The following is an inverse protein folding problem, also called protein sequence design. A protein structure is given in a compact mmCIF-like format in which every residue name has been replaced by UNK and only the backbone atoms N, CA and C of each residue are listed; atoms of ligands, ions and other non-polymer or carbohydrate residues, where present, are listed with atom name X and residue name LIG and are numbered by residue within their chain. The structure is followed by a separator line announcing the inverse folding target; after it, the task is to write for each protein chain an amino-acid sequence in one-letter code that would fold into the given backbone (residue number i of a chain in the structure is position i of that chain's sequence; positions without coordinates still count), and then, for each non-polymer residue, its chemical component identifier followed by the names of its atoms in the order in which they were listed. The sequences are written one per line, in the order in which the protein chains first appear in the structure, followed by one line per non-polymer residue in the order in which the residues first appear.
data_IF_037546928382
#
_entry.id   IF_037546928382
#
_cell.length_a   1.000
_cell.length_b   1.000
_cell.length_c   1.000
_cell.angle_alpha   90.00
_cell.angle_beta   90.00
_cell.angle_gamma   90.00
#
_symmetry.space_group_name_H-M   'P 1'
#
loop_
_entity.id
_entity.type
_entity.pdbx_description
1 polymer ?
#
# COMPACT_ATOMS: atom_id res chain seq x y z
N UNK A 1 9.85 10.90 -21.90
CA UNK A 1 8.36 10.18 -21.17
C UNK A 1 7.68 11.44 -20.26
N UNK A 2 7.17 11.67 -20.35
CA UNK A 2 5.89 12.64 -19.65
C UNK A 2 5.78 11.48 -18.70
N UNK A 3 5.31 11.53 -17.44
CA UNK A 3 4.77 11.07 -16.09
C UNK A 3 3.27 11.26 -16.47
N UNK A 4 3.05 11.72 -16.65
CA UNK A 4 0.87 12.10 -17.01
C UNK A 4 0.95 10.93 -18.12
N UNK A 5 1.25 10.96 -19.66
CA UNK A 5 1.30 9.94 -20.26
C UNK A 5 0.94 8.56 -19.96
N UNK A 6 2.09 8.40 -18.72
CA UNK A 6 2.37 6.68 -19.02
C UNK A 6 1.19 6.27 -18.00
N UNK A 7 0.53 7.28 -17.21
CA UNK A 7 -0.45 7.43 -16.46
C UNK A 7 -2.13 7.20 -16.66
N UNK A 8 -2.20 7.89 -17.85
CA UNK A 8 -3.15 8.27 -18.88
C UNK A 8 -3.75 6.82 -19.77
N UNK A 9 -2.29 6.37 -20.11
CA UNK A 9 -2.27 4.82 -20.94
C UNK A 9 -2.64 3.79 -20.02
N UNK A 10 -2.23 3.93 -18.78
CA UNK A 10 -2.80 2.65 -17.86
C UNK A 10 -3.65 2.86 -17.11
N UNK A 11 -4.35 4.38 -17.05
CA UNK A 11 -5.17 4.59 -16.51
C UNK A 11 -6.90 4.67 -16.98
N UNK A 12 -6.56 4.53 -18.65
CA UNK A 12 -7.92 3.78 -19.51
C UNK A 12 -7.89 2.45 -19.93
N UNK A 13 -7.05 1.34 -19.76
CA UNK A 13 -7.04 -0.04 -19.58
C UNK A 13 -8.52 -0.39 -18.77
N UNK A 14 -8.68 0.18 -18.00
CA UNK A 14 -9.60 -0.51 -17.15
C UNK A 14 -11.29 0.30 -18.03
N UNK A 15 -10.83 1.46 -18.65
CA UNK A 15 -12.31 2.00 -19.43
C UNK A 15 -12.66 1.11 -20.00
N UNK A 16 -11.77 0.91 -21.32
CA UNK A 16 -11.73 0.11 -22.62
C UNK A 16 -11.79 -1.24 -22.31
N UNK A 17 -11.79 -2.05 -20.96
CA UNK A 17 -12.12 -3.17 -21.23
C UNK A 17 -13.54 -3.37 -20.72
N UNK A 18 -14.35 -2.51 -20.25
CA UNK A 18 -15.59 -2.03 -19.94
C UNK A 18 -16.55 -1.94 -20.77
N UNK A 19 -16.35 -0.56 -21.88
CA UNK A 19 -16.75 -0.31 -22.91
C UNK A 19 -15.74 -0.02 -24.14
N UNK A 20 -16.14 -0.43 -25.18
CA UNK A 20 -15.00 0.02 -26.88
C UNK A 20 -15.28 1.24 -27.03
N UNK A 21 -16.67 2.06 -27.61
CA UNK A 21 -16.46 3.49 -27.92
C UNK A 21 -16.73 4.57 -27.28
N UNK A 22 -17.62 3.84 -25.82
CA UNK A 22 -17.78 5.34 -24.89
C UNK A 22 -16.51 6.29 -24.29
N UNK A 23 -15.50 5.47 -23.98
CA UNK A 23 -14.60 5.96 -23.45
C UNK A 23 -13.42 6.72 -24.28
N UNK A 24 -13.63 6.00 -25.56
CA UNK A 24 -13.37 6.79 -27.18
C UNK A 24 -13.97 7.78 -27.41
N UNK A 25 -15.48 8.03 -27.26
CA UNK A 25 -16.04 9.17 -27.27
C UNK A 25 -15.81 10.69 -26.15
N UNK A 26 -15.31 10.21 -25.35
CA UNK A 26 -14.98 10.91 -23.54
C UNK A 26 -13.72 11.48 -23.60
N UNK A 27 -12.87 10.60 -24.34
CA UNK A 27 -11.39 11.27 -24.91
C UNK A 27 -11.70 12.01 -26.07
N UNK A 28 -12.32 11.48 -27.09
CA UNK A 28 -12.56 12.55 -28.04
C UNK A 28 -13.02 14.05 -27.88
N UNK A 29 -13.75 14.00 -26.78
CA UNK A 29 -14.54 15.10 -26.74
C UNK A 29 -14.35 16.20 -25.52
N UNK A 30 -13.41 15.58 -24.82
CA UNK A 30 -12.29 16.35 -24.08
C UNK A 30 -11.24 17.02 -24.80
N UNK A 31 -11.01 16.22 -25.48
CA UNK A 31 -9.26 16.92 -26.40
C UNK A 31 -10.16 18.27 -26.95
N UNK A 32 -11.38 18.31 -27.84
CA UNK A 32 -12.28 18.97 -28.77
C UNK A 32 -13.06 19.87 -28.27
N UNK A 33 -12.98 19.69 -26.86
CA UNK A 33 -13.86 20.76 -26.21
C UNK A 33 -13.76 20.25 -24.43
N UNK A 34 -12.23 21.13 -24.29
CA UNK A 34 -12.35 21.08 -22.75
C UNK A 34 -12.85 21.87 -21.30
N UNK A 35 -13.14 22.77 -22.49
CA UNK A 35 -14.62 23.87 -21.29
C UNK A 35 -15.77 22.59 -20.80
N UNK A 36 -16.18 22.34 -21.46
CA UNK A 36 -17.36 20.73 -21.07
C UNK A 36 -17.24 20.40 -20.47
N UNK A 37 -15.85 19.92 -19.81
CA UNK A 37 -15.23 19.52 -18.29
C UNK A 37 -15.06 20.60 -17.29
N UNK A 38 -15.75 20.15 -15.84
CA UNK A 38 -15.61 21.11 -14.80
C UNK A 38 -14.09 20.83 -14.65
N UNK A 39 -13.63 22.19 -13.92
CA UNK A 39 -12.11 22.24 -13.18
C UNK A 39 -10.73 22.39 -14.44
N UNK A 40 -11.41 22.32 -15.84
CA UNK A 40 -10.35 22.35 -16.82
C UNK A 40 -10.74 23.51 -17.78
N UNK A 41 -9.92 24.63 -17.14
CA UNK A 41 -10.26 25.94 -17.57
C UNK A 41 -8.76 26.69 -18.55
N UNK A 42 -8.09 25.80 -18.60
CA UNK A 42 -6.74 25.53 -19.74
C UNK A 42 -6.08 24.67 -19.27
N UNK A 43 -5.75 23.45 -20.46
CA UNK A 43 -4.56 22.48 -20.55
C UNK A 43 -3.54 23.45 -21.11
N UNK A 44 -2.01 23.75 -20.24
CA UNK A 44 -0.93 24.20 -20.82
C UNK A 44 -0.55 22.73 -21.85
N UNK A 45 -0.65 22.72 -22.81
CA UNK A 45 -0.70 22.17 -24.27
C UNK A 45 -1.97 20.85 -24.25
N UNK A 46 -3.30 22.18 -24.72
CA UNK A 46 -4.18 21.64 -25.25
C UNK A 46 -3.83 21.58 -26.82
N UNK A 47 -3.86 20.76 -27.57
CA UNK A 47 -2.91 19.77 -28.72
C UNK A 47 -3.87 20.94 -29.42
N UNK A 48 -3.47 22.05 -30.41
CA UNK A 48 -3.67 22.51 -31.51
C UNK A 48 -4.85 21.82 -32.08
N UNK A 49 -5.37 22.47 -32.39
CA UNK A 49 -6.90 22.09 -32.99
C UNK A 49 -6.84 21.44 -34.23
N UNK A 50 -5.70 20.46 -35.25
CA UNK A 50 -5.35 19.53 -35.75
C UNK A 50 -5.51 18.13 -34.95
N UNK A 51 -5.41 18.11 -33.91
CA UNK A 51 -4.83 16.58 -33.61
C UNK A 51 -6.29 15.28 -33.97
N UNK A 52 -5.83 14.18 -34.32
CA UNK A 52 -6.62 13.54 -35.36
C UNK A 52 -7.75 13.21 -34.13
N UNK A 53 -7.94 13.68 -33.00
CA UNK A 53 -9.22 13.20 -32.21
C UNK A 53 -9.67 14.32 -31.68
N UNK A 54 -9.58 15.29 -32.17
CA UNK A 54 -10.41 16.83 -32.03
C UNK A 54 -10.79 16.97 -33.15
N UNK A 55 -11.23 15.81 -34.23
CA UNK A 55 -11.35 16.25 -35.69
C UNK A 55 -13.62 16.09 -35.21
N UNK A 56 -14.36 17.06 -35.65
CA UNK A 56 -15.73 16.73 -35.48
C UNK A 56 -16.29 15.64 -36.15
N UNK A 57 -15.71 15.23 -37.15
CA UNK A 57 -16.50 14.07 -37.93
C UNK A 57 -15.81 13.17 -37.11
N UNK A 58 -15.17 12.64 -36.38
CA UNK A 58 -14.73 11.69 -35.61
C UNK A 58 -15.19 11.91 -34.08
N UNK A 59 -16.06 12.77 -33.45
CA UNK A 59 -17.21 12.83 -32.54
C UNK A 59 -17.85 12.44 -32.72
N UNK A 60 -18.94 12.96 -34.10
CA UNK A 60 -19.95 12.56 -34.50
C UNK A 60 -19.71 11.18 -34.59
N UNK A 61 -18.66 10.77 -35.21
CA UNK A 61 -18.91 8.90 -35.23
C UNK A 61 -18.52 8.07 -34.34
N UNK A 62 -17.73 8.66 -32.66
CA UNK A 62 -17.55 7.84 -32.04
C UNK A 62 -19.02 7.91 -31.52
N UNK A 63 -19.28 9.02 -30.81
CA UNK A 63 -20.95 9.57 -30.24
C UNK A 63 -21.67 8.50 -30.80
N UNK A 64 -22.34 8.45 -32.03
CA UNK A 64 -23.13 7.80 -32.74
C UNK A 64 -22.69 6.26 -32.34
N UNK A 65 -21.61 5.66 -32.74
CA UNK A 65 -20.89 4.55 -32.24
C UNK A 65 -21.46 3.76 -30.77
N UNK A 66 -21.04 5.00 -30.07
CA UNK A 66 -21.11 5.02 -28.16
C UNK A 66 -23.09 4.67 -28.01
N UNK A 67 -23.90 5.42 -28.77
CA UNK A 67 -24.98 5.43 -28.49
C UNK A 67 -25.62 3.96 -29.04
N UNK A 68 -24.92 3.54 -30.42
CA UNK A 68 -25.25 2.05 -30.78
C UNK A 68 -25.04 1.17 -29.60
N UNK A 69 -23.65 1.09 -29.01
CA UNK A 69 -22.97 0.36 -28.11
C UNK A 69 -24.31 0.33 -27.09
N UNK A 70 -24.55 1.17 -26.44
CA UNK A 70 -25.50 0.92 -25.18
C UNK A 70 -26.96 0.64 -25.37
N UNK A 71 -27.15 1.16 -27.03
CA UNK A 71 -28.39 0.48 -27.43
C UNK A 71 -28.60 -1.24 -27.81
N UNK A 72 -27.31 -1.34 -28.42
CA UNK A 72 -27.07 -3.00 -28.60
C UNK A 72 -26.88 -4.04 -27.18
N UNK A 73 -26.53 -3.15 -25.88
CA UNK A 73 -26.49 -3.98 -24.87
C UNK A 73 -27.76 -3.78 -24.11
N UNK A 74 -28.61 -3.32 -24.46
CA UNK A 74 -30.06 -3.56 -23.89
C UNK A 74 -31.26 -4.05 -24.71
N UNK A 75 -30.56 -4.63 -26.23
CA UNK A 75 -31.24 -5.85 -26.56
C UNK A 75 -30.67 -7.39 -26.36
N UNK A 76 -31.27 -7.88 -26.47
CA UNK A 76 -30.83 -9.63 -25.79
C UNK A 76 -30.16 -10.20 -27.34
N UNK A 77 -30.53 -9.98 -28.69
CA UNK A 77 -30.45 -10.45 -29.62
C UNK A 77 -29.17 -10.01 -30.39
N UNK A 78 -28.93 -8.82 -30.14
CA UNK A 78 -27.75 -7.90 -30.47
C UNK A 78 -26.66 -8.10 -29.52
N UNK A 79 -26.47 -8.20 -28.64
CA UNK A 79 -25.83 -8.59 -27.08
C UNK A 79 -25.05 -9.56 -27.21
N UNK A 80 -25.65 -10.81 -27.82
CA UNK A 80 -24.68 -12.14 -28.15
C UNK A 80 -23.97 -12.13 -29.33
N UNK A 81 -24.26 -11.11 -30.73
CA UNK A 81 -23.29 -11.14 -31.63
C UNK A 81 -22.07 -10.32 -30.80
N UNK A 82 -22.73 -9.15 -30.55
CA UNK A 82 -21.23 -8.34 -29.92
C UNK A 82 -20.33 -9.01 -28.88
N UNK A 83 -20.89 -9.62 -28.09
CA UNK A 83 -20.20 -10.27 -26.80
C UNK A 83 -19.18 -11.19 -27.19
N UNK A 84 -19.43 -11.80 -28.58
CA UNK A 84 -18.43 -12.66 -29.22
C UNK A 84 -17.32 -11.92 -29.66
N UNK A 85 -17.34 -10.83 -30.35
CA UNK A 85 -16.72 -9.54 -31.46
C UNK A 85 -15.59 -8.99 -30.28
N UNK A 86 -16.32 -8.65 -28.90
CA UNK A 86 -15.90 -7.62 -27.90
C UNK A 86 -14.28 -8.03 -27.29
N UNK A 87 -13.87 -9.35 -27.51
CA UNK A 87 -12.78 -9.40 -26.92
C UNK A 87 -11.40 -9.00 -27.73
N UNK A 88 -12.13 -8.81 -29.12
CA UNK A 88 -11.46 -8.26 -30.02
C UNK A 88 -11.39 -6.44 -30.35
N UNK A 89 -12.58 -6.38 -30.37
CA UNK A 89 -12.88 -4.93 -30.70
C UNK A 89 -12.72 -4.26 -29.83
N UNK A 90 -12.33 -4.97 -28.65
CA UNK A 90 -11.87 -3.51 -27.31
C UNK A 90 -10.37 -3.30 -27.36
N UNK A 91 -9.52 -4.70 -27.47
CA UNK A 91 -7.93 -4.23 -27.33
C UNK A 91 -7.75 -3.50 -28.57
N UNK A 92 -8.47 -3.86 -30.14
CA UNK A 92 -8.08 -2.89 -30.95
C UNK A 92 -8.40 -1.72 -30.97
N UNK A 93 -9.48 -1.10 -30.73
CA UNK A 93 -10.22 -0.03 -30.14
C UNK A 93 -9.33 0.97 -29.21
N UNK A 94 -8.51 0.51 -27.99
CA UNK A 94 -7.73 0.83 -27.39
C UNK A 94 -6.28 1.13 -28.27
N UNK A 95 -5.92 0.30 -28.67
CA UNK A 95 -4.77 0.28 -29.31
C UNK A 95 -5.15 1.35 -30.39
N UNK A 96 -5.12 1.11 -31.27
CA UNK A 96 -5.74 2.53 -32.94
C UNK A 96 -5.97 3.83 -31.91
N UNK A 97 -6.37 4.01 -30.70
CA UNK A 97 -6.67 5.27 -29.91
C UNK A 97 -5.59 6.16 -29.21
N UNK A 98 -4.62 4.61 -28.58
CA UNK A 98 -3.72 5.22 -28.40
C UNK A 98 -2.13 5.08 -29.21
N UNK A 99 -2.60 4.40 -30.43
CA UNK A 99 -1.44 4.94 -31.28
C UNK A 99 -1.49 6.68 -32.12
N UNK A 100 -2.95 7.07 -31.95
CA UNK A 100 -3.02 8.24 -32.89
C UNK A 100 -3.10 9.71 -31.39
N UNK A 101 -3.30 8.90 -30.11
CA UNK A 101 -2.84 10.12 -29.14
C UNK A 101 -1.55 10.05 -28.87
N UNK A 102 -0.62 9.24 -29.18
CA UNK A 102 0.89 9.14 -29.05
C UNK A 102 1.19 9.58 -30.73
N UNK A 103 0.68 9.88 -32.12
CA UNK A 103 1.30 10.08 -32.95
C UNK A 103 1.72 11.41 -32.55
N UNK A 104 0.56 12.40 -32.30
CA UNK A 104 -0.12 13.95 -32.52
C UNK A 104 1.23 14.61 -31.62
N UNK A 105 1.80 13.83 -30.65
CA UNK A 105 2.61 14.44 -29.51
C UNK A 105 3.97 14.52 -29.20
N UNK A 106 4.55 13.30 -30.30
CA UNK A 106 5.37 12.90 -30.78
C UNK A 106 6.59 13.10 -31.51
N UNK A 107 6.29 14.32 -32.36
CA UNK A 107 7.64 14.82 -33.20
C UNK A 107 8.72 14.89 -32.78
N UNK A 108 9.10 15.64 -31.31
CA UNK A 108 10.19 16.09 -30.66
C UNK A 108 10.78 15.46 -30.03
N UNK A 109 9.78 14.10 -29.52
CA UNK A 109 10.67 13.25 -28.87
C UNK A 109 11.04 11.87 -29.76
N UNK A 110 10.37 11.46 -30.39
CA UNK A 110 10.69 10.61 -31.51
C UNK A 110 11.98 10.33 -32.43
N UNK A 111 12.58 11.72 -32.45
CA UNK A 111 14.17 11.82 -32.94
C UNK A 111 15.00 11.51 -32.18
N UNK A 112 14.92 11.64 -30.79
CA UNK A 112 16.34 11.18 -29.55
C UNK A 112 15.98 10.26 -29.21
N UNK A 113 14.76 9.02 -29.23
CA UNK A 113 15.37 8.03 -28.86
C UNK A 113 14.68 6.74 -29.66
N UNK A 114 15.31 7.11 -31.02
CA UNK A 114 14.95 5.79 -32.13
C UNK A 114 16.04 5.58 -31.97
N UNK A 115 16.42 4.52 -30.65
CA UNK A 115 17.46 3.38 -30.81
C UNK A 115 16.52 1.80 -31.71
N UNK A 116 17.02 1.67 -32.60
CA UNK A 116 16.72 0.78 -33.03
C UNK A 116 14.66 -0.21 -33.92
N UNK A 117 14.11 1.24 -34.02
CA UNK A 117 12.62 0.63 -34.52
C UNK A 117 11.35 0.44 -33.01
N UNK A 118 12.06 0.13 -32.04
CA UNK A 118 11.33 0.01 -30.74
C UNK A 118 10.71 1.40 -30.13
N UNK A 119 9.94 2.33 -30.86
CA UNK A 119 9.00 3.34 -29.59
C UNK A 119 8.64 2.80 -27.73
N UNK A 120 9.59 3.08 -27.36
CA UNK A 120 8.58 2.53 -25.71
C UNK A 120 7.11 2.62 -25.65
N UNK A 121 6.32 3.82 -26.46
CA UNK A 121 5.26 4.13 -25.90
C UNK A 121 4.15 3.08 -26.87
N UNK A 122 4.90 2.42 -27.85
CA UNK A 122 4.28 1.58 -28.91
C UNK A 122 4.01 0.18 -28.20
N UNK A 123 5.36 0.12 -27.38
CA UNK A 123 5.16 -1.11 -26.59
C UNK A 123 4.02 -1.05 -25.71
N UNK A 124 3.78 -0.48 -24.54
CA UNK A 124 3.42 -0.11 -23.59
C UNK A 124 1.64 0.21 -23.96
N UNK A 125 1.57 0.48 -25.61
CA UNK A 125 0.03 0.32 -25.96
C UNK A 125 -0.34 -0.66 -26.49
N UNK A 126 0.87 -1.49 -26.63
CA UNK A 126 0.65 -3.22 -27.18
C UNK A 126 0.54 -4.31 -25.95
N UNK A 127 1.30 -3.59 -24.70
CA UNK A 127 0.63 -4.60 -23.86
C UNK A 127 -0.54 -3.92 -22.67
N UNK A 128 -0.61 -2.84 -22.93
CA UNK A 128 -1.89 -2.20 -22.78
C UNK A 128 -3.08 -3.07 -23.30
N UNK A 129 -3.09 -3.11 -24.78
CA UNK A 129 -4.34 -3.96 -25.72
C UNK A 129 -4.19 -5.83 -25.08
N UNK A 130 -3.04 -5.31 -24.81
CA UNK A 130 -2.99 -7.07 -24.19
C UNK A 130 -3.71 -7.39 -22.55
N UNK A 131 -3.40 -6.39 -22.16
CA UNK A 131 -4.07 -6.08 -20.61
C UNK A 131 -5.22 -6.10 -20.79
N UNK A 132 -6.27 -5.21 -21.96
CA UNK A 132 -7.79 -4.82 -22.01
C UNK A 132 -7.93 -6.30 -22.82
N UNK A 133 -7.50 -7.10 -23.65
CA UNK A 133 -7.91 -8.28 -24.33
C UNK A 133 -8.03 -9.14 -23.03
N UNK A 134 -7.39 -9.38 -22.11
CA UNK A 134 -6.97 -10.29 -20.92
C UNK A 134 -8.07 -9.89 -19.81
N UNK A 135 -8.50 -8.52 -19.31
CA UNK A 135 -9.88 -7.99 -18.64
C UNK A 135 -11.25 -8.48 -19.04
N UNK A 136 -10.89 -7.92 -20.92
CA UNK A 136 -12.38 -8.37 -21.64
C UNK A 136 -12.49 -9.69 -21.50
N UNK A 137 -11.51 -10.91 -21.53
CA UNK A 137 -12.11 -12.07 -21.00
C UNK A 137 -12.56 -12.16 -20.13
N UNK A 138 -11.95 -11.93 -19.04
CA UNK A 138 -12.33 -12.08 -17.48
C UNK A 138 -13.75 -11.58 -17.41
N UNK A 139 -13.49 -10.52 -17.87
CA UNK A 139 -15.39 -9.89 -18.00
C UNK A 139 -16.44 -10.58 -18.46
N UNK A 140 -15.90 -11.31 -19.59
CA UNK A 140 -17.01 -12.15 -20.57
C UNK A 140 -17.17 -13.40 -20.08
N UNK A 141 -16.02 -14.46 -19.47
CA UNK A 141 -16.63 -15.42 -18.61
C UNK A 141 -17.73 -15.05 -17.12
N UNK A 142 -17.41 -14.09 -16.75
CA UNK A 142 -18.29 -13.33 -15.56
C UNK A 142 -19.82 -13.08 -16.05
N UNK A 143 -20.02 -12.52 -17.06
CA UNK A 143 -21.05 -12.33 -17.47
C UNK A 143 -21.55 -13.62 -18.16
N UNK A 144 -21.17 -14.54 -18.76
CA UNK A 144 -21.33 -16.04 -19.58
C UNK A 144 -22.16 -16.60 -18.27
N UNK A 145 -20.99 -16.72 -16.64
CA UNK A 145 -21.49 -17.39 -15.62
C UNK A 145 -23.17 -16.72 -15.13
N UNK A 146 -23.09 -14.96 -15.00
CA UNK A 146 -24.52 -14.70 -14.53
C UNK A 146 -25.70 -14.49 -15.74
N UNK A 147 -25.23 -15.10 -17.00
CA UNK A 147 -26.25 -15.35 -17.90
C UNK A 147 -27.12 -17.03 -17.72
N UNK A 148 -25.77 -17.41 -17.10
CA UNK A 148 -26.31 -19.19 -16.85
C UNK A 148 -27.26 -19.53 -15.82
N UNK A 149 -27.08 -18.04 -14.93
CA UNK A 149 -28.34 -17.92 -13.61
C UNK A 149 -29.03 -16.96 -13.74
N UNK A 150 -29.27 -16.27 -14.65
CA UNK A 150 -30.46 -15.56 -15.21
C UNK A 150 -30.72 -15.17 -16.68
N UNK A 151 -30.85 -16.57 -17.30
CA UNK A 151 -30.95 -16.30 -18.72
C UNK A 151 -31.82 -15.72 -19.63
N UNK A 152 -32.98 -15.23 -19.45
CA UNK A 152 -34.02 -15.02 -19.03
C UNK A 152 -34.29 -13.55 -18.59
N UNK A 153 -33.38 -12.80 -18.54
CA UNK A 153 -32.99 -11.52 -17.21
C UNK A 153 -34.05 -11.12 -16.57
N UNK A 154 -34.67 -12.37 -16.24
CA UNK A 154 -35.92 -12.11 -14.93
C UNK A 154 -35.88 -11.39 -13.89
N UNK A 155 -34.58 -11.58 -13.03
CA UNK A 155 -33.68 -10.81 -12.02
C UNK A 155 -33.16 -9.70 -11.89
N UNK A 156 -33.19 -8.84 -13.51
CA UNK A 156 -32.47 -7.74 -14.18
C UNK A 156 -30.77 -7.86 -13.57
N UNK A 157 -30.43 -8.98 -13.80
CA UNK A 157 -29.09 -9.02 -13.35
C UNK A 157 -28.02 -8.05 -14.40
N UNK A 158 -28.43 -8.64 -15.66
CA UNK A 158 -27.58 -8.07 -16.64
C UNK A 158 -27.64 -6.72 -16.82
N UNK A 159 -28.82 -6.32 -16.53
CA UNK A 159 -29.50 -4.46 -16.37
C UNK A 159 -28.44 -4.13 -15.80
N UNK A 160 -28.51 -4.69 -14.20
CA UNK A 160 -27.66 -3.68 -13.28
C UNK A 160 -26.55 -3.29 -13.25
N UNK A 161 -25.63 -4.84 -13.90
CA UNK A 161 -24.32 -4.52 -14.38
C UNK A 161 -24.20 -3.80 -15.88
N UNK A 162 -24.94 -3.76 -16.61
CA UNK A 162 -24.88 -2.79 -17.92
C UNK A 162 -24.51 -1.09 -17.16
N UNK A 163 -25.68 -0.83 -16.48
CA UNK A 163 -25.69 0.50 -15.55
C UNK A 163 -24.43 0.70 -14.72
N UNK A 164 -24.11 -0.52 -13.89
CA UNK A 164 -22.49 0.06 -13.25
C UNK A 164 -21.79 0.11 -14.28
N UNK A 165 -21.59 -0.75 -15.05
CA UNK A 165 -20.34 -0.35 -16.53
C UNK A 165 -20.20 0.75 -16.72
N UNK A 166 -21.58 1.14 -17.34
CA UNK A 166 -22.18 2.88 -17.66
C UNK A 166 -21.35 3.61 -16.44
N UNK A 167 -21.65 3.63 -15.35
CA UNK A 167 -21.58 4.88 -14.08
C UNK A 167 -19.66 4.47 -14.13
N UNK A 168 -19.04 3.40 -14.24
CA UNK A 168 -17.83 2.86 -13.87
C UNK A 168 -16.95 3.56 -14.96
N UNK A 169 -17.68 3.75 -16.23
CA UNK A 169 -16.88 4.79 -17.43
C UNK A 169 -16.54 5.85 -17.27
N UNK A 170 -18.16 6.21 -17.15
CA UNK A 170 -17.98 7.91 -17.09
C UNK A 170 -17.44 8.14 -15.58
N UNK A 171 -17.54 7.53 -14.34
CA UNK A 171 -17.10 8.25 -12.96
C UNK A 171 -15.48 8.01 -13.17
N UNK A 172 -15.16 6.77 -13.60
CA UNK A 172 -13.87 6.08 -14.05
C UNK A 172 -12.97 7.50 -15.08
N UNK A 173 -13.66 7.80 -15.71
CA UNK A 173 -12.98 8.98 -16.71
C UNK A 173 -12.66 10.33 -15.96
N UNK A 174 -13.93 10.72 -15.48
CA UNK A 174 -13.49 12.13 -14.43
C UNK A 174 -12.54 11.76 -13.32
N UNK A 175 -12.60 10.20 -13.28
CA UNK A 175 -11.84 9.90 -11.95
C UNK A 175 -9.95 10.57 -12.32
N UNK A 176 -10.16 10.50 -13.67
CA UNK A 176 -8.66 9.91 -14.16
C UNK A 176 -7.97 11.80 -14.20
N UNK A 177 -9.39 12.94 -14.40
CA UNK A 177 -8.97 14.13 -14.74
C UNK A 177 -8.99 14.52 -13.22
N UNK A 178 -9.42 13.84 -12.10
CA UNK A 178 -9.43 14.43 -10.78
C UNK A 178 -8.94 13.64 -9.60
N UNK A 179 -8.24 13.17 -10.61
CA UNK A 179 -7.20 12.17 -9.98
C UNK A 179 -6.13 12.21 -8.50
N UNK A 180 -5.46 13.36 -9.05
CA UNK A 180 -4.93 14.36 -7.95
C UNK A 180 -5.77 14.90 -7.00
N UNK A 181 -6.85 15.28 -7.15
CA UNK A 181 -7.26 15.87 -5.97
C UNK A 181 -8.16 15.26 -4.87
N UNK A 182 -8.79 13.39 -5.84
CA UNK A 182 -8.71 12.50 -5.09
C UNK A 182 -7.94 11.78 -4.16
N UNK A 183 -6.61 11.82 -4.84
CA UNK A 183 -5.54 11.02 -3.90
C UNK A 183 -5.76 11.76 -2.65
N UNK A 184 -5.86 13.48 -2.87
CA UNK A 184 -5.56 14.34 -1.37
C UNK A 184 -6.56 14.15 -0.37
N UNK A 185 -7.48 14.07 -0.61
CA UNK A 185 -8.95 13.71 0.12
C UNK A 185 -8.84 12.01 0.27
N UNK A 186 -8.41 11.40 -0.44
CA UNK A 186 -7.93 9.67 0.47
C UNK A 186 -7.16 9.98 1.47
N UNK A 187 -5.90 10.39 1.20
CA UNK A 187 -4.96 10.46 1.93
C UNK A 187 -5.29 11.03 3.46
N UNK A 188 -6.42 12.51 3.04
CA UNK A 188 -6.81 13.07 4.44
C UNK A 188 -7.96 12.33 4.90
N UNK A 189 -8.43 11.77 4.22
CA UNK A 189 -8.92 10.56 5.13
C UNK A 189 -8.65 9.53 5.82
N UNK A 190 -7.43 9.09 5.18
CA UNK A 190 -6.63 8.19 5.87
C UNK A 190 -6.29 8.47 6.87
N UNK A 191 -5.13 9.53 6.67
CA UNK A 191 -5.20 10.26 8.12
C UNK A 191 -6.02 10.67 9.31
N UNK A 192 -7.09 11.44 8.52
CA UNK A 192 -8.16 11.42 9.77
C UNK A 192 -8.48 10.17 10.31
N UNK A 193 -8.54 9.16 9.82
CA UNK A 193 -8.96 7.15 10.56
C UNK A 193 -7.55 7.56 11.55
N UNK A 194 -6.66 7.73 11.32
CA UNK A 194 -5.48 7.33 12.05
C UNK A 194 -5.54 7.78 13.26
N UNK A 195 -5.81 8.78 13.35
CA UNK A 195 -5.69 10.09 14.41
C UNK A 195 -7.27 9.39 15.38
N UNK A 196 -8.33 9.61 14.35
CA UNK A 196 -9.10 8.69 15.24
C UNK A 196 -8.82 7.26 16.16
N UNK A 197 -8.16 5.85 15.28
CA UNK A 197 -7.54 5.23 15.77
C UNK A 197 -7.11 5.81 17.36
N UNK A 198 -5.63 6.18 16.50
CA UNK A 198 -4.69 6.82 18.15
C UNK A 198 -5.77 7.16 19.14
N UNK A 199 -6.43 8.42 18.83
CA UNK A 199 -7.45 9.00 20.17
C UNK A 199 -8.29 7.71 20.92
N UNK A 200 -8.77 7.20 20.12
CA UNK A 200 -9.93 5.76 21.08
C UNK A 200 -9.32 4.68 21.69
N UNK A 201 -7.66 4.39 21.34
CA UNK A 201 -6.75 4.16 21.43
C UNK A 201 -5.81 4.02 23.50
N UNK A 202 -5.31 5.45 23.35
CA UNK A 202 -4.97 6.40 24.15
C UNK A 202 -6.74 5.94 25.42
N UNK A 203 -7.78 6.18 24.95
CA UNK A 203 -8.89 6.75 25.87
C UNK A 203 -9.42 5.34 26.59
N UNK A 204 -8.54 4.19 25.17
CA UNK A 204 -9.10 2.70 25.77
C UNK A 204 -8.31 2.25 26.95
N UNK A 205 -7.24 2.37 26.67
CA UNK A 205 -5.64 2.11 27.72
C UNK A 205 -5.95 3.07 28.50
N UNK A 206 -6.64 3.86 28.86
CA UNK A 206 -6.65 4.59 30.35
C UNK A 206 -7.81 4.21 31.39
N UNK A 207 -8.73 3.90 30.18
CA UNK A 207 -10.23 3.32 30.73
C UNK A 207 -9.82 1.39 31.65
N UNK A 208 -8.50 0.94 30.88
CA UNK A 208 -8.78 -0.56 31.40
C UNK A 208 -7.81 -0.76 32.46
N UNK A 209 -6.95 0.57 32.92
CA UNK A 209 -6.23 0.74 34.19
C UNK A 209 -7.09 -0.10 35.28
N UNK A 210 -6.34 -1.25 36.10
CA UNK A 210 -6.91 -1.59 37.23
C UNK A 210 -6.73 -1.71 38.32
N UNK A 211 -7.09 -1.07 39.57
CA UNK A 211 -6.27 -0.47 41.27
C UNK A 211 -6.06 -1.82 41.90
N UNK A 212 -4.95 -1.28 42.41
CA UNK A 212 -4.14 -2.81 42.97
C UNK A 212 -4.96 -2.86 44.60
N UNK A 213 -4.96 -4.34 44.57
CA UNK A 213 -5.18 -4.77 45.62
C UNK A 213 -4.88 -4.04 46.79
N UNK A 214 -3.64 -3.79 47.38
CA UNK A 214 -2.61 -3.46 48.00
C UNK A 214 -2.59 -1.63 48.60
N UNK A 215 -2.25 -1.27 47.37
CA UNK A 215 -2.03 0.12 47.42
C UNK A 215 -2.68 1.33 46.88
N UNK A 216 -3.82 0.76 45.76
CA UNK A 216 -4.86 1.47 45.70
C UNK A 216 -4.36 2.37 43.90
N UNK A 217 -3.26 1.89 43.99
CA UNK A 217 -2.53 2.69 42.49
C UNK A 217 -3.13 2.36 41.24
N UNK A 218 -3.23 2.60 40.33
CA UNK A 218 -3.83 2.69 39.71
C UNK A 218 -2.83 1.75 38.13
N UNK A 219 -2.53 0.47 37.70
CA UNK A 219 -1.67 -0.37 37.30
C UNK A 219 -2.44 -0.04 35.31
N UNK A 220 -1.23 -0.63 34.74
CA UNK A 220 -1.63 -1.90 33.90
C UNK A 220 -2.26 -2.48 33.47
N UNK A 221 -3.58 -3.12 32.65
CA UNK A 221 -3.27 -4.85 33.01
C UNK A 221 -2.83 -5.81 32.75
N UNK A 222 -1.48 -5.53 32.03
CA UNK A 222 -0.46 -6.79 31.42
C UNK A 222 0.96 -6.28 32.35
N UNK A 223 0.56 -5.36 33.37
CA UNK A 223 1.51 -5.10 34.23
C UNK A 223 1.63 -6.60 35.44
N UNK A 224 3.15 -7.10 35.52
CA UNK A 224 3.42 -8.08 36.24
C UNK A 224 3.47 -8.10 37.94
N UNK A 225 3.88 -6.36 38.03
CA UNK A 225 4.01 -6.37 39.10
C UNK A 225 3.13 -4.96 39.60
N UNK A 226 2.75 -4.33 40.44
CA UNK A 226 2.20 -2.42 40.63
C UNK A 226 3.46 -1.91 40.93
N UNK A 227 3.29 -0.38 40.35
CA UNK A 227 4.36 0.06 39.80
C UNK A 227 4.87 0.96 41.29
N UNK A 228 4.03 0.89 42.50
CA UNK A 228 3.77 1.44 43.42
C UNK A 228 4.36 0.66 44.52
N UNK A 229 3.65 -0.51 44.73
CA UNK A 229 4.37 -1.20 45.98
C UNK A 229 5.11 -2.65 45.56
N UNK A 230 5.11 -2.58 44.47
CA UNK A 230 5.45 -4.35 44.23
C UNK A 230 4.81 -5.60 44.11
N UNK A 231 3.31 -5.38 44.35
CA UNK A 231 2.82 -6.50 44.66
C UNK A 231 2.62 -6.82 43.22
N UNK A 232 3.09 -8.16 43.32
CA UNK A 232 2.19 -9.34 42.33
C UNK A 232 0.95 -9.51 42.17
N UNK A 233 0.87 -9.10 40.35
CA UNK A 233 -0.72 -9.10 39.75
C UNK A 233 -1.13 -10.36 39.69
N UNK A 234 -2.33 -10.81 40.34
CA UNK A 234 -3.42 -11.89 40.48
C UNK A 234 -3.87 -11.87 38.98
N UNK A 235 -3.50 -11.52 38.11
CA UNK A 235 -4.55 -11.00 36.78
C UNK A 235 -3.86 -10.21 35.55
N UNK A 236 -2.78 -10.76 35.17
CA UNK A 236 -2.25 -10.83 34.37
C UNK A 236 -2.83 -11.03 32.96
N UNK A 237 -3.18 -9.72 32.09
CA UNK A 237 -3.68 -9.41 30.60
C UNK A 237 -2.12 -9.71 29.25
N UNK A 238 -2.59 -10.55 28.45
CA UNK A 238 -1.33 -10.70 27.47
C UNK A 238 -1.47 -9.06 26.59
N UNK A 239 -0.25 -8.94 25.67
CA UNK A 239 -0.12 -7.93 24.95
C UNK A 239 -0.08 -7.85 23.71
N UNK A 240 -1.39 -7.44 22.73
CA UNK A 240 -1.58 -7.97 21.50
C UNK A 240 -0.24 -7.19 20.75
N UNK A 241 -0.04 -6.97 19.47
CA UNK A 241 1.05 -6.58 18.55
C UNK A 241 1.16 -4.84 19.04
N UNK A 242 -0.03 -4.59 18.67
CA UNK A 242 0.06 -2.60 18.87
C UNK A 242 -0.14 -2.53 19.93
N UNK A 243 -0.11 -3.17 21.24
CA UNK A 243 -0.40 -2.59 22.31
C UNK A 243 -1.01 -2.90 23.31
N UNK A 244 -2.77 -3.49 22.30
CA UNK A 244 -3.83 -3.55 23.20
C UNK A 244 -3.74 -4.45 23.90
N UNK A 245 -4.38 -4.51 25.27
CA UNK A 245 -4.86 -5.68 26.08
C UNK A 245 -5.42 -6.82 25.29
N UNK A 246 -5.25 -8.31 25.60
CA UNK A 246 -6.13 -9.24 25.01
C UNK A 246 -7.06 -10.15 25.99
N UNK A 247 -8.25 -10.14 26.10
CA UNK A 247 -8.61 -11.07 27.05
C UNK A 247 -8.30 -12.45 27.15
N UNK A 248 -6.91 -12.21 27.07
CA UNK A 248 -6.34 -13.52 27.34
C UNK A 248 -5.04 -13.70 28.75
N UNK A 249 -4.95 -14.60 29.49
CA UNK A 249 -3.74 -14.50 30.68
C UNK A 249 -2.70 -15.38 29.46
N UNK A 250 -1.15 -14.76 29.82
CA UNK A 250 -0.08 -15.01 29.07
C UNK A 250 0.22 -16.71 29.39
N UNK A 251 0.54 -17.11 28.53
CA UNK A 251 0.83 -18.66 28.60
C UNK A 251 2.29 -19.11 29.49
N UNK A 252 2.90 -17.84 29.02
CA UNK A 252 4.36 -17.81 29.95
C UNK A 252 4.88 -16.66 30.04
N UNK A 253 4.70 -15.95 31.76
CA UNK A 253 5.41 -14.92 31.91
C UNK A 253 6.55 -14.29 31.20
N UNK A 254 7.86 -15.29 31.15
CA UNK A 254 9.27 -14.83 30.76
C UNK A 254 8.68 -14.59 29.17
N UNK A 255 8.13 -14.85 28.06
CA UNK A 255 7.33 -14.71 26.78
C UNK A 255 6.51 -13.22 27.06
N UNK A 256 6.28 -12.93 28.05
CA UNK A 256 5.42 -11.92 27.92
C UNK A 256 6.05 -10.54 28.38
N UNK A 257 6.98 -10.58 29.04
CA UNK A 257 8.04 -9.95 29.76
C UNK A 257 8.81 -9.51 28.26
N UNK A 258 9.58 -10.38 27.65
CA UNK A 258 9.74 -9.99 25.99
C UNK A 258 9.00 -9.19 25.32
N UNK A 259 7.43 -9.74 25.31
CA UNK A 259 6.83 -8.62 24.87
C UNK A 259 6.19 -7.63 24.87
N UNK A 260 6.25 -7.26 26.35
CA UNK A 260 6.49 -5.75 26.90
C UNK A 260 7.42 -5.15 26.67
N UNK A 261 8.77 -5.77 26.66
CA UNK A 261 10.00 -4.96 25.98
C UNK A 261 10.30 -4.83 24.47
N UNK A 262 9.32 -5.57 23.93
CA UNK A 262 9.12 -5.60 22.18
C UNK A 262 8.66 -4.05 22.04
N UNK A 263 7.72 -3.97 22.88
CA UNK A 263 7.18 -2.40 23.01
C UNK A 263 7.47 -1.49 23.62
N UNK A 264 8.54 -1.63 24.06
CA UNK A 264 9.43 -0.42 24.82
C UNK A 264 8.17 -0.21 26.16
N UNK A 265 8.23 -1.13 26.80
CA UNK A 265 7.56 -1.38 28.12
C UNK A 265 8.45 -1.46 29.13
N UNK A 266 8.38 -1.45 30.39
CA UNK A 266 9.01 -1.91 31.46
C UNK A 266 8.41 -3.58 31.61
N UNK A 267 9.24 -4.24 31.50
CA UNK A 267 9.39 -5.58 31.95
C UNK A 267 8.19 -6.37 33.43
N UNK A 268 8.10 -5.07 33.88
CA UNK A 268 7.37 -5.41 35.36
C UNK A 268 6.57 -4.27 35.93
N UNK A 269 6.01 -3.34 35.38
CA UNK A 269 4.98 -2.40 35.63
C UNK A 269 4.65 -2.44 34.12
N UNK A 270 5.27 -2.68 33.04
CA UNK A 270 4.00 -1.90 31.89
C UNK A 270 4.02 -0.44 31.50
N UNK A 271 4.80 0.33 32.14
CA UNK A 271 4.81 1.86 31.72
C UNK A 271 5.91 1.83 30.72
N UNK A 272 5.57 2.59 29.65
CA UNK A 272 5.90 2.82 28.40
C UNK A 272 7.17 3.47 28.43
N UNK A 273 8.34 3.33 28.24
CA UNK A 273 9.86 3.96 28.21
C UNK A 273 8.95 5.54 26.76
N UNK A 274 9.43 6.89 27.72
CA UNK A 274 9.00 8.27 27.02
C UNK A 274 10.08 8.71 26.55
N UNK A 275 11.28 8.02 26.97
CA UNK A 275 12.69 8.58 26.52
C UNK A 275 13.57 7.69 26.00
N UNK A 276 14.36 7.71 24.58
CA UNK A 276 14.95 6.71 23.74
C UNK A 276 15.93 6.86 24.72
N UNK A 277 17.17 7.80 25.20
CA UNK A 277 18.42 8.18 25.24
C UNK A 277 18.91 7.79 26.45
N UNK A 278 18.66 8.21 27.67
CA UNK A 278 19.04 8.36 29.10
C UNK A 278 18.68 7.56 29.90
N UNK A 279 18.11 6.66 30.04
CA UNK A 279 17.44 5.76 31.30
C UNK A 279 17.33 4.66 30.82
N UNK A 280 18.31 3.53 31.51
CA UNK A 280 17.81 1.82 31.33
C UNK A 280 16.98 1.52 32.51
N UNK A 281 16.47 2.45 33.26
CA UNK A 281 15.80 2.37 34.04
C UNK A 281 14.34 2.95 34.13
N UNK A 282 13.20 2.25 34.14
CA UNK A 282 11.73 3.08 34.46
C UNK A 282 11.65 4.39 35.39
N UNK A 283 10.76 5.06 34.68
CA UNK A 283 10.44 6.18 35.90
C UNK A 283 9.89 6.05 36.87
N UNK A 284 8.72 4.90 36.77
CA UNK A 284 7.65 4.32 37.91
C UNK A 284 8.05 3.60 39.14
N UNK A 285 8.78 2.46 38.48
CA UNK A 285 9.12 1.52 39.46
C UNK A 285 10.81 0.90 39.62
N UNK A 286 11.86 2.31 38.97
CA UNK A 286 12.79 1.82 38.47
C UNK A 286 13.56 1.14 38.16
N UNK A 287 12.79 -0.05 37.93
CA UNK A 287 13.53 -1.60 37.55
C UNK A 287 13.74 -0.96 35.91
N UNK A 288 15.43 -1.74 35.94
CA UNK A 288 15.84 -1.84 34.85
C UNK A 288 15.35 -2.51 33.62
N UNK A 289 15.20 -2.11 32.64
CA UNK A 289 14.61 -3.27 31.00
C UNK A 289 15.43 -4.22 30.78
N UNK A 290 16.51 -4.16 31.12
CA UNK A 290 17.50 -5.72 30.41
C UNK A 290 17.98 -6.32 31.83
N UNK A 291 17.35 -6.39 32.96
CA UNK A 291 18.18 -7.54 34.32
C UNK A 291 17.32 -8.10 34.13
N UNK A 292 16.19 -8.23 33.69
CA UNK A 292 15.34 -9.86 33.67
C UNK A 292 14.14 -9.51 33.35
N UNK A 293 14.07 -9.65 31.50
CA UNK A 293 15.13 -10.41 30.97
C UNK A 293 16.39 -10.00 30.42
N UNK A 294 17.41 -10.59 30.45
CA UNK A 294 18.66 -10.11 29.84
C UNK A 294 18.14 -9.71 28.26
N UNK A 295 19.12 -8.64 27.94
CA UNK A 295 19.65 -8.19 26.51
C UNK A 295 20.09 -9.51 25.57
N UNK A 296 21.05 -10.69 25.92
CA UNK A 296 20.81 -12.11 24.90
C UNK A 296 19.97 -12.01 24.64
N UNK A 297 18.91 -12.37 25.83
CA UNK A 297 17.55 -13.31 25.81
C UNK A 297 16.78 -12.35 24.85
N UNK A 298 16.51 -11.40 25.16
CA UNK A 298 16.19 -10.38 24.06
C UNK A 298 16.31 -10.31 22.28
N UNK A 299 17.62 -10.41 22.65
CA UNK A 299 18.33 -10.85 20.76
C UNK A 299 18.08 -12.05 20.49
N UNK A 300 17.73 -13.16 21.32
CA UNK A 300 17.58 -14.74 20.92
C UNK A 300 16.16 -14.47 20.69
N UNK A 301 15.71 -14.41 21.42
CA UNK A 301 14.32 -14.00 20.98
C UNK A 301 14.14 -13.30 19.64
N UNK A 302 14.20 -11.71 19.48
CA UNK A 302 14.45 -11.56 18.31
C UNK A 302 14.59 -12.26 17.18
N UNK A 303 15.79 -13.42 17.23
CA UNK A 303 16.24 -14.06 16.04
C UNK A 303 15.52 -15.04 15.66
N UNK A 304 14.52 -15.67 16.69
CA UNK A 304 13.60 -16.57 16.60
C UNK A 304 12.49 -15.75 15.76
N UNK A 305 12.22 -14.54 15.83
CA UNK A 305 10.96 -14.18 14.99
C UNK A 305 11.76 -14.20 13.30
N UNK A 306 13.20 -13.42 13.11
CA UNK A 306 13.50 -13.33 12.37
C UNK A 306 13.76 -14.39 11.16
N UNK A 307 14.03 -15.62 11.67
CA UNK A 307 13.70 -17.04 10.93
C UNK A 307 12.17 -17.20 10.18
N UNK A 308 11.25 -17.33 10.99
CA UNK A 308 10.14 -17.17 10.64
C UNK A 308 9.73 -15.84 9.67
N UNK A 309 10.10 -15.04 9.96
CA UNK A 309 9.68 -13.84 8.79
C UNK A 309 10.44 -13.97 7.73
N UNK A 310 11.62 -14.52 7.75
CA UNK A 310 12.41 -14.70 6.76
C UNK A 310 11.71 -15.77 5.63
N UNK A 311 11.29 -17.06 6.07
CA UNK A 311 10.36 -17.91 5.14
C UNK A 311 8.78 -17.07 4.89
N UNK A 312 8.54 -16.04 5.88
CA UNK A 312 7.18 -15.56 4.69
C UNK A 312 7.50 -14.88 3.95
N UNK A 313 8.62 -13.70 3.81
CA UNK A 313 9.22 -12.77 3.27
C UNK A 313 9.62 -13.71 1.79
N UNK A 314 9.98 -14.89 1.77
CA UNK A 314 10.35 -15.88 0.19
C UNK A 314 9.12 -16.17 -0.01
N UNK A 315 8.06 -17.18 0.83
CA UNK A 315 6.48 -16.87 0.36
C UNK A 315 5.94 -15.92 -0.60
N UNK A 316 6.00 -14.76 0.39
CA UNK A 316 5.08 -13.88 0.18
C UNK A 316 5.83 -13.00 -1.31
N UNK A 317 7.23 -12.82 -1.34
CA UNK A 317 7.91 -12.38 -2.79
C UNK A 317 7.72 -12.72 -3.78
N UNK A 318 7.16 -14.50 -4.22
CA UNK A 318 6.48 -14.77 -5.29
C UNK A 318 5.15 -13.67 -5.68
N UNK A 319 5.03 -12.54 -5.00
CA UNK A 319 3.93 -12.07 -5.79
C UNK A 319 4.43 -10.83 -5.76
N UNK A 320 5.10 -10.35 -7.25
CA UNK A 320 6.35 -9.15 -7.52
C UNK A 320 5.60 -7.65 -6.66
N UNK A 321 6.33 -6.92 -6.77
CA UNK A 321 6.31 -5.63 -6.02
C UNK A 321 5.25 -5.48 -4.73
N UNK A 322 4.20 -6.02 -4.67
CA UNK A 322 3.11 -6.09 -2.93
C UNK A 322 3.94 -7.10 -2.54
N UNK A 323 4.72 -8.06 -2.51
CA UNK A 323 5.10 -9.02 -1.95
C UNK A 323 6.37 -8.39 -1.21
N UNK A 324 7.16 -7.93 -2.20
CA UNK A 324 8.36 -7.09 -1.67
C UNK A 324 7.65 -6.09 -0.59
N UNK A 325 6.85 -5.16 -0.65
CA UNK A 325 6.11 -3.88 0.33
C UNK A 325 6.12 -4.38 1.55
N UNK A 326 4.78 -5.41 1.04
CA UNK A 326 4.21 -6.19 2.81
C UNK A 326 5.41 -6.87 3.21
N UNK A 327 6.37 -7.64 2.73
CA UNK A 327 7.32 -8.31 3.55
C UNK A 327 8.20 -7.22 4.18
N UNK A 328 8.83 -6.09 3.48
CA UNK A 328 9.64 -4.82 4.34
C UNK A 328 8.73 -4.05 5.35
N UNK A 329 7.46 -4.36 5.19
CA UNK A 329 6.27 -3.51 6.06
C UNK A 329 6.10 -4.35 7.29
N UNK A 330 6.04 -5.79 7.05
CA UNK A 330 6.11 -6.74 8.25
C UNK A 330 7.93 -6.83 8.60
N UNK A 331 8.83 -6.48 8.39
CA UNK A 331 9.56 -7.06 8.91
C UNK A 331 10.13 -5.51 9.51
N UNK A 332 9.90 -4.35 9.21
CA UNK A 332 10.22 -3.00 10.04
C UNK A 332 9.07 -3.18 11.24
N UNK A 333 7.56 -3.66 11.19
CA UNK A 333 7.13 -3.74 12.60
C UNK A 333 6.87 -4.70 13.23
N UNK A 334 7.45 -6.01 12.90
CA UNK A 334 7.64 -7.42 14.17
C UNK A 334 9.39 -7.16 14.65
N UNK A 335 9.94 -6.62 13.72
CA UNK A 335 11.67 -7.03 14.27
C UNK A 335 12.35 -6.07 14.19
N UNK A 336 12.21 -4.65 13.51
CA UNK A 336 13.71 -3.35 13.73
C UNK A 336 12.68 -2.40 14.57
N UNK A 337 11.47 -2.49 14.83
CA UNK A 337 10.71 -1.56 15.46
C UNK A 337 11.13 -1.88 16.90
N UNK A 338 10.92 -3.11 17.57
CA UNK A 338 11.58 -3.47 18.44
C UNK A 338 13.11 -2.75 19.46
N UNK A 339 14.02 -3.13 18.16
CA UNK A 339 15.00 -2.57 18.37
C UNK A 339 15.55 -0.91 18.23
N UNK A 340 14.90 -0.32 17.64
CA UNK A 340 14.88 1.41 17.06
C UNK A 340 14.10 1.96 18.33
N UNK A 341 13.39 1.30 19.25
CA UNK A 341 12.70 1.69 20.45
C UNK A 341 13.64 1.85 21.73
N UNK A 342 14.78 1.59 21.48
CA UNK A 342 16.18 1.55 22.41
C UNK A 342 17.40 2.27 21.92
N UNK A 343 17.76 2.52 20.55
CA UNK A 343 18.57 2.72 19.30
C UNK A 343 18.53 4.39 19.58
N UNK A 344 19.25 5.42 20.10
CA UNK A 344 19.28 6.76 20.11
C UNK A 344 18.73 6.85 18.43
N UNK A 345 17.69 8.17 18.18
CA UNK A 345 17.76 8.71 16.93
C UNK A 345 18.60 9.32 16.49
N UNK A 346 19.74 10.01 17.06
CA UNK A 346 21.47 10.27 16.63
C UNK A 346 22.22 9.33 15.64
N UNK A 347 21.13 7.70 15.52
CA UNK A 347 22.26 7.19 14.27
C UNK A 347 22.87 7.76 13.33
N UNK A 348 24.27 6.99 12.43
CA UNK A 348 25.30 7.43 11.97
C UNK A 348 24.36 8.08 10.61
N UNK A 349 24.29 8.77 10.32
CA UNK A 349 23.85 9.48 8.87
C UNK A 349 23.69 8.75 8.09
N UNK A 350 24.90 8.16 7.79
CA UNK A 350 25.48 6.89 7.15
C UNK A 350 24.44 5.56 6.79
N UNK A 351 24.52 5.48 8.22
CA UNK A 351 23.17 4.07 8.42
C UNK A 351 21.55 4.69 7.87
N UNK A 352 21.75 5.66 7.78
CA UNK A 352 19.87 6.00 7.45
C UNK A 352 19.94 6.17 5.85
N UNK A 353 20.97 6.85 5.23
CA UNK A 353 21.41 7.01 3.91
C UNK A 353 21.52 5.74 3.21
N UNK A 354 22.09 4.32 3.64
CA UNK A 354 22.52 3.25 3.13
C UNK A 354 21.49 2.24 2.86
N UNK A 355 20.40 2.71 4.17
CA UNK A 355 18.99 2.00 4.06
C UNK A 355 17.93 2.75 3.47
N UNK A 356 18.32 3.72 2.98
CA UNK A 356 17.24 4.52 1.38
C UNK A 356 17.84 4.33 0.33
N UNK A 357 18.93 4.20 0.01
CA UNK A 357 19.88 3.78 -1.00
C UNK A 357 19.17 2.26 -1.43
N UNK A 358 19.39 1.50 -0.04
CA UNK A 358 18.56 0.19 -0.35
C UNK A 358 17.66 -0.21 -0.60
N UNK A 359 16.86 0.26 -0.03
CA UNK A 359 15.09 0.35 0.09
C UNK A 359 14.96 0.58 -1.63
N UNK A 360 15.56 1.70 -2.73
CA UNK A 360 15.05 1.98 -3.98
C UNK A 360 16.19 0.70 -4.31
N UNK A 361 17.11 0.36 -4.62
CA UNK A 361 17.89 -0.26 -5.17
C UNK A 361 16.49 -1.89 -5.58
N UNK A 362 16.51 -2.17 -3.71
CA UNK A 362 16.05 -3.42 -3.58
C UNK A 362 14.33 -3.58 -4.43
N UNK A 363 13.77 -2.07 -4.34
CA UNK A 363 12.73 -2.04 -4.72
C UNK A 363 12.28 -2.18 -6.61
N UNK A 364 13.83 -1.60 -6.90
CA UNK A 364 13.62 -2.16 -8.50
C UNK A 364 13.98 -3.43 -8.60
N UNK A 365 14.89 -4.06 -8.06
CA UNK A 365 14.93 -5.70 -8.37
C UNK A 365 13.54 -6.45 -7.68
N UNK A 366 12.74 -6.20 -6.50
CA UNK A 366 11.91 -7.00 -6.51
C UNK A 366 10.64 -6.71 -7.55
N UNK A 367 10.97 -5.89 -8.45
CA UNK A 367 9.71 -6.28 -9.64
C UNK A 367 10.21 -7.06 -10.10
N UNK A 368 11.31 -8.06 -10.58
CA UNK A 368 11.68 -8.83 -11.23
C UNK A 368 11.79 -9.91 -10.27
N UNK A 369 12.71 -10.50 -8.98
CA UNK A 369 12.94 -11.19 -8.30
C UNK A 369 12.44 -10.89 -6.62
N UNK A 370 11.18 -10.23 -6.77
CA UNK A 370 10.78 -10.72 -5.04
C UNK A 370 11.07 -11.16 -4.24
N UNK A 371 11.13 -12.92 -4.66
CA UNK A 371 11.15 -13.83 -3.90
C UNK A 371 12.72 -13.68 -3.16
N UNK A 372 13.68 -13.13 -4.23
CA UNK A 372 14.72 -13.17 -3.27
C UNK A 372 15.26 -11.78 -2.89
N UNK A 373 15.05 -10.58 -3.32
CA UNK A 373 14.92 -9.42 -3.15
C UNK A 373 14.60 -9.02 -1.73
N UNK A 374 13.24 -9.94 -1.18
CA UNK A 374 12.67 -9.00 -0.25
C UNK A 374 13.49 -9.88 0.99
N UNK A 375 13.98 -10.89 0.91
CA UNK A 375 14.33 -11.68 2.14
C UNK A 375 15.75 -11.12 2.58
N UNK A 376 16.53 -10.89 1.09
CA UNK A 376 17.82 -10.27 1.02
C UNK A 376 17.79 -9.00 1.48
N UNK A 377 16.99 -7.62 1.27
CA UNK A 377 16.55 -6.89 1.77
C UNK A 377 16.28 -6.80 3.42
N UNK A 378 15.41 -7.62 3.90
CA UNK A 378 15.03 -8.46 5.36
C UNK A 378 16.01 -8.41 6.50
N UNK A 379 17.14 -9.13 5.76
CA UNK A 379 18.57 -9.55 6.20
C UNK A 379 19.19 -8.41 6.77
N UNK A 380 19.48 -7.65 4.92
CA UNK A 380 20.58 -6.58 5.32
C UNK A 380 20.13 -5.59 6.37
N UNK A 381 18.72 -5.48 6.57
CA UNK A 381 18.68 -4.40 7.80
C UNK A 381 18.39 -4.86 8.99
N UNK A 382 17.91 -6.29 9.02
CA UNK A 382 17.88 -6.95 10.39
C UNK A 382 19.57 -6.34 10.99
N UNK A 383 20.84 -7.00 10.46
CA UNK A 383 21.75 -7.51 10.89
C UNK A 383 22.56 -6.15 11.31
N UNK A 384 22.09 -4.58 10.47
CA UNK A 384 22.29 -3.18 10.81
C UNK A 384 21.91 -2.78 11.85
N UNK A 385 20.58 -3.09 12.10
CA UNK A 385 20.19 -2.05 13.25
C UNK A 385 20.31 -3.17 14.42
N UNK A 386 20.45 -4.57 14.54
CA UNK A 386 21.44 -5.23 15.43
C UNK A 386 22.61 -4.74 15.81
N UNK A 387 23.33 -4.38 15.00
CA UNK A 387 24.80 -4.13 15.25
C UNK A 387 24.64 -2.92 16.34
N UNK A 388 23.74 -1.95 15.35
CA UNK A 388 23.53 -0.94 16.17
C UNK A 388 23.15 -0.96 17.95
N UNK A 389 22.22 -1.66 17.75
CA UNK A 389 21.76 -1.93 18.82
C UNK A 389 22.66 -2.92 20.26
N UNK A 390 23.87 -3.67 19.58
CA UNK A 390 25.10 -4.01 20.49
C UNK A 390 25.76 -2.89 20.55
N UNK A 391 26.35 -2.04 19.82
CA UNK A 391 27.28 -1.27 19.96
C UNK A 391 26.82 -0.08 21.26
N UNK A 392 26.10 0.62 21.56
CA UNK A 392 25.03 1.11 22.03
C UNK A 392 25.63 0.70 24.05
N UNK A 393 26.21 -0.40 23.99
CA UNK A 393 26.93 -0.64 25.27
C UNK A 393 28.44 -0.58 25.66
N UNK A 394 28.79 -0.91 24.13
CA UNK A 394 30.48 -0.30 24.05
C UNK A 394 30.67 1.22 24.66
N UNK A 395 29.99 2.25 24.46
CA UNK A 395 30.32 3.93 24.61
C UNK A 395 29.98 3.82 25.83
N UNK A 396 28.39 3.12 26.48
CA UNK A 396 28.32 3.56 28.06
C UNK A 396 29.46 2.59 29.05
N UNK A 397 30.26 1.47 29.04
CA UNK A 397 30.95 0.63 30.03
C UNK A 397 32.39 1.83 29.57
N UNK A 398 32.86 2.36 28.30
CA UNK A 398 33.83 3.08 28.49
C UNK A 398 33.61 4.51 29.02
N UNK A 399 32.43 4.85 29.06
CA UNK A 399 32.50 6.54 30.08
C UNK A 399 32.00 6.17 31.36
N UNK A 400 31.80 5.50 31.86
CA UNK A 400 31.89 5.06 32.80
C UNK A 400 32.91 4.54 33.81
N UNK A 401 33.84 3.68 32.54
CA UNK A 401 35.67 3.30 33.33
C UNK A 401 36.43 4.57 32.89
N UNK A 402 35.40 6.03 32.23
CA UNK A 402 36.53 7.30 32.56
C UNK A 402 35.88 8.26 33.09
N UNK A 403 34.98 7.95 34.46
CA UNK A 403 35.18 9.03 35.50
C UNK A 403 36.20 8.61 36.55
N UNK A 404 37.46 9.68 36.49
CA UNK A 404 38.52 9.27 37.43
C UNK A 404 37.75 9.44 38.72
N UNK A 405 38.01 8.33 39.74
CA UNK A 405 37.55 8.89 40.84
C UNK A 405 38.14 10.36 41.86
#
# INVERSE_FOLDING_TARGET
MSYPQLISIIGTIPLFSMRTFFPAFLTALFFAHPELFPGVTSVPDAVEGGSFLAQNWLIIILGVLSILEFAADKNSDIKVFLREAEPYLKPASYLIIQLFVLGDQSEEVLNQINWAGFNPMIILAIIGSGAVYSLSLIRKKTLDLLYDIDADDNLFLGRIISWCEDSLVFFGFLLLIWAGLFMIILYAIIIGIIILLRKQYIKSSDQQKYICEVCSHKNLPYACQCSNCGADNKKIYSIGILGQKKNKNPKDISKHKMNLLAQGRCPVCATRKENISKNDTCKECGTDFFVNPSKQEFIKFLDRRYYILMGISFIIGFIPILGFVVSASLVSIYLLSPYRRYISKKGTILSKLLIKILTVLFFIFGSALGFIAAPIYATIRYFVIRSQFRLIKKSKEQLANRTPK
#
